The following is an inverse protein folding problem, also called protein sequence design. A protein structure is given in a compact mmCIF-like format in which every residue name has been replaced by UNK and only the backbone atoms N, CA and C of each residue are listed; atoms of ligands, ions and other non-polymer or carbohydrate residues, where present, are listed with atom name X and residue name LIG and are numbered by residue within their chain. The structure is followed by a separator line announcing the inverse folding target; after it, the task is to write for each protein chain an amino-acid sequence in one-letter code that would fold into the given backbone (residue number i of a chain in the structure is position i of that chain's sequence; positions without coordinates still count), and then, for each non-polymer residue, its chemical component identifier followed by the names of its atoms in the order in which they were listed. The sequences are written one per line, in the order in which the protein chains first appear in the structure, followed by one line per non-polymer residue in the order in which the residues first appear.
data_IF_885669488512
#
_entry.id   IF_885669488512
#
_cell.length_a   1.000
_cell.length_b   1.000
_cell.length_c   1.000
_cell.angle_alpha   90.00
_cell.angle_beta   90.00
_cell.angle_gamma   90.00
#
_symmetry.space_group_name_H-M   'P 1'
#
loop_
_entity.id
_entity.type
_entity.pdbx_description
1 polymer ?
#
# COMPACT_ATOMS: atom_id res chain seq x y z
N UNK A 1 10.51 16.19 19.03
CA UNK A 1 10.56 15.23 17.20
C UNK A 1 9.66 16.05 16.58
N UNK A 2 10.70 16.25 15.68
CA UNK A 2 10.26 16.53 14.04
C UNK A 2 8.87 15.37 13.28
N UNK A 3 8.08 16.26 12.98
CA UNK A 3 6.54 15.45 12.35
C UNK A 3 7.81 15.25 11.32
N UNK A 4 7.79 14.04 10.37
CA UNK A 4 8.13 13.85 9.48
C UNK A 4 7.05 13.30 8.42
N UNK A 5 6.30 14.65 7.57
CA UNK A 5 5.29 14.57 7.11
C UNK A 5 5.47 13.81 5.19
N UNK A 6 5.17 12.47 5.05
CA UNK A 6 4.92 12.08 3.50
C UNK A 6 3.90 12.54 2.75
N UNK A 7 4.49 13.23 1.72
CA UNK A 7 3.24 13.86 0.62
C UNK A 7 3.07 12.62 -0.07
N UNK A 8 3.56 11.73 -0.95
CA UNK A 8 3.22 10.39 -1.10
C UNK A 8 3.79 9.11 -0.90
N UNK A 9 2.62 8.26 -1.46
CA UNK A 9 2.95 6.77 -1.23
C UNK A 9 3.06 6.13 -2.88
N UNK A 10 3.75 5.31 -2.77
CA UNK A 10 4.01 5.13 -4.35
C UNK A 10 4.27 3.21 -3.75
N UNK A 11 3.24 2.08 -4.88
CA UNK A 11 3.20 0.82 -4.74
C UNK A 11 3.74 0.41 -6.05
N UNK A 12 4.85 -0.55 -6.02
CA UNK A 12 5.83 -0.63 -7.13
C UNK A 12 5.00 -2.54 -6.95
N UNK A 13 4.68 -3.44 -7.72
CA UNK A 13 4.15 -4.38 -8.39
C UNK A 13 5.59 -5.40 -8.52
N UNK A 14 5.60 -6.43 -7.48
CA UNK A 14 6.75 -7.38 -7.79
C UNK A 14 6.74 -8.27 -9.07
N UNK A 15 8.00 -8.08 -9.77
CA UNK A 15 7.68 -8.59 -11.13
C UNK A 15 8.06 -10.46 -11.57
N UNK A 16 7.86 -10.93 -10.58
CA UNK A 16 7.78 -12.74 -10.57
C UNK A 16 6.39 -13.33 -9.08
N UNK A 17 5.52 -12.40 -8.15
CA UNK A 17 4.71 -12.40 -7.83
C UNK A 17 3.55 -11.21 -8.31
N UNK A 18 2.47 -11.24 -9.09
CA UNK A 18 1.70 -10.54 -8.90
C UNK A 18 0.84 -9.96 -7.75
N UNK A 19 0.89 -11.04 -6.92
CA UNK A 19 -0.03 -10.73 -5.47
C UNK A 19 1.11 -10.05 -4.68
N UNK A 20 2.19 -9.66 -4.79
CA UNK A 20 3.34 -9.07 -3.71
C UNK A 20 3.41 -8.00 -4.72
N UNK A 21 3.99 -7.30 -4.08
CA UNK A 21 4.51 -5.77 -3.64
C UNK A 21 5.64 -4.70 -2.78
N UNK A 22 6.27 -3.80 -3.34
CA UNK A 22 6.75 -2.98 -2.59
C UNK A 22 6.38 -1.58 -2.15
N UNK A 23 5.61 -1.05 -1.16
CA UNK A 23 5.21 0.30 -0.79
C UNK A 23 6.34 1.04 -0.54
N UNK A 24 6.50 2.44 -1.19
CA UNK A 24 7.49 3.01 -1.01
C UNK A 24 7.17 4.38 -0.42
N UNK A 25 7.77 4.57 0.82
CA UNK A 25 7.47 5.65 1.52
C UNK A 25 8.46 6.51 1.98
N UNK A 26 8.81 7.73 1.57
CA UNK A 26 10.10 8.57 1.36
C UNK A 26 11.30 7.16 0.78
N UNK A 27 12.04 7.28 2.26
CA UNK A 27 13.39 6.62 2.18
C UNK A 27 13.16 5.04 2.70
N UNK A 28 11.57 4.68 3.09
CA UNK A 28 10.84 3.04 3.97
C UNK A 28 10.33 2.29 2.47
N UNK A 29 11.03 1.62 2.18
CA UNK A 29 10.45 0.05 1.36
C UNK A 29 10.00 -1.12 2.43
N UNK A 30 8.79 -1.45 2.39
CA UNK A 30 7.92 -1.87 2.91
C UNK A 30 6.96 -3.03 2.23
N UNK A 31 7.39 -4.24 2.19
CA UNK A 31 6.98 -5.27 1.81
C UNK A 31 5.25 -5.16 1.87
N UNK A 32 4.45 -5.67 0.85
CA UNK A 32 2.82 -5.17 0.53
C UNK A 32 2.32 -6.21 0.03
N UNK A 33 0.99 -6.60 0.11
CA UNK A 33 -0.30 -7.59 -0.60
C UNK A 33 -0.71 -6.72 -1.68
N UNK A 34 -0.49 -7.17 -2.98
CA UNK A 34 -1.75 -7.31 -3.81
C UNK A 34 -2.67 -7.96 -3.87
N UNK A 35 -3.60 -7.40 -4.86
CA UNK A 35 -4.49 -8.80 -4.78
C UNK A 35 -4.29 -9.70 -5.64
N UNK A 36 -4.85 -10.25 -5.66
CA UNK A 36 -4.64 -11.75 -6.67
C UNK A 36 -4.73 -11.84 -7.82
N UNK A 37 -5.22 -10.91 -8.49
CA UNK A 37 -5.53 -10.83 -10.02
C UNK A 37 -4.19 -9.40 -10.62
N UNK A 38 -3.34 -9.41 -9.93
CA UNK A 38 -2.35 -8.53 -9.44
C UNK A 38 -2.88 -6.88 -9.57
N UNK A 39 -2.50 -5.52 -10.80
CA UNK A 39 -2.88 -4.65 -10.11
C UNK A 39 -3.21 -4.54 -11.86
N UNK A 40 -4.53 -3.71 -11.60
CA UNK A 40 -5.59 -3.18 -13.24
C UNK A 40 -5.83 -1.98 -13.37
N UNK A 41 -6.29 -0.97 -14.21
CA UNK A 41 -6.74 0.21 -14.22
C UNK A 41 -8.15 0.28 -14.59
N UNK A 42 -8.62 -1.17 -14.65
CA UNK A 42 -9.96 -1.54 -15.13
C UNK A 42 -10.81 -2.39 -14.47
N UNK A 43 -10.48 -1.74 -12.92
CA UNK A 43 -11.16 -2.48 -11.65
C UNK A 43 -12.10 -2.90 -12.00
N UNK A 44 -12.79 -3.73 -11.53
CA UNK A 44 -14.11 -4.70 -11.30
C UNK A 44 -14.24 -5.09 -9.64
N UNK A 45 -15.11 -5.07 -9.49
CA UNK A 45 -15.65 -5.79 -8.15
C UNK A 45 -15.71 -7.37 -8.65
N UNK A 46 -15.02 -8.12 -7.68
CA UNK A 46 -15.04 -9.48 -7.62
C UNK A 46 -13.68 -10.09 -8.18
N UNK A 47 -13.06 -8.95 -8.83
CA UNK A 47 -11.96 -9.36 -10.06
C UNK A 47 -10.72 -9.92 -9.04
N UNK A 48 -10.55 -9.50 -7.74
CA UNK A 48 -9.47 -9.51 -7.06
C UNK A 48 -8.05 -9.00 -6.78
N UNK A 49 -8.06 -7.66 -8.47
CA UNK A 49 -7.16 -7.17 -8.39
C UNK A 49 -7.09 -5.74 -7.44
N UNK A 50 -5.47 -5.12 -7.40
CA UNK A 50 -5.57 -3.56 -6.39
C UNK A 50 -5.91 -2.90 -7.78
N UNK A 51 -6.22 -1.89 -7.61
CA UNK A 51 -6.77 -0.95 -8.45
C UNK A 51 -5.25 0.00 -8.95
N UNK A 52 -4.76 0.39 -10.03
CA UNK A 52 -3.76 1.00 -10.60
C UNK A 52 -3.82 2.61 -10.43
N UNK A 53 -3.47 3.25 -10.51
CA UNK A 53 -3.78 4.86 -10.64
C UNK A 53 -3.07 5.78 -9.53
N UNK A 54 -3.47 7.08 -9.13
CA UNK A 54 -3.34 8.02 -8.59
C UNK A 54 -4.20 8.00 -7.48
N UNK A 55 -4.09 7.97 -5.84
CA UNK A 55 -5.34 7.76 -4.78
C UNK A 55 -5.16 9.31 -4.04
N UNK A 56 -5.81 9.72 -3.26
CA UNK A 56 -5.87 10.61 -2.28
C UNK A 56 -6.07 9.61 -1.07
N UNK A 57 -4.82 9.81 -0.24
CA UNK A 57 -4.77 9.30 0.89
C UNK A 57 -5.67 10.25 1.88
N UNK A 58 -6.70 9.25 2.15
CA UNK A 58 -7.95 9.57 3.06
C UNK A 58 -7.63 9.78 4.41
N UNK A 59 -6.70 8.17 5.26
CA UNK A 59 -6.78 7.63 6.67
C UNK A 59 -6.13 6.11 6.28
N UNK A 60 -6.24 5.98 7.30
CA UNK A 60 -5.67 4.18 7.88
C UNK A 60 -5.91 3.43 9.22
N UNK A 61 -6.37 2.36 8.88
CA UNK A 61 -6.61 1.67 10.12
C UNK A 61 -4.64 1.41 10.30
N UNK A 62 -5.57 1.75 11.98
CA UNK A 62 -4.47 1.14 12.78
C UNK A 62 -4.79 -0.38 13.85
N UNK A 63 -3.52 -1.34 13.51
CA UNK A 63 -3.97 -2.93 14.21
C UNK A 63 -3.33 -2.83 15.91
N UNK A 64 -3.78 -2.18 16.60
CA UNK A 64 -3.08 -2.19 17.79
C UNK A 64 -2.82 -3.91 18.26
N UNK A 65 -3.61 -4.83 17.94
CA UNK A 65 -3.31 -6.25 18.25
C UNK A 65 -1.59 -6.20 17.66
N UNK A 66 -1.32 -5.89 16.81
CA UNK A 66 -0.18 -6.31 16.18
C UNK A 66 1.01 -5.59 16.39
N UNK A 67 0.40 -4.12 16.87
CA UNK A 67 1.78 -3.02 16.89
C UNK A 67 1.74 -2.70 17.90
N UNK A 68 1.02 -2.74 19.07
CA UNK A 68 1.28 -2.64 20.75
C UNK A 68 0.71 -1.19 21.00
N UNK A 69 1.31 -0.24 19.97
CA UNK A 69 1.12 1.94 20.35
C UNK A 69 0.73 2.09 18.95
N UNK A 70 -0.40 2.95 18.96
CA UNK A 70 -0.17 3.43 17.74
C UNK A 70 0.94 4.21 17.05
N UNK A 71 1.19 4.82 16.29
CA UNK A 71 2.54 5.94 15.83
C UNK A 71 1.71 7.13 16.18
N UNK A 72 2.44 7.89 16.44
CA UNK A 72 1.82 9.59 16.92
C UNK A 72 1.91 10.24 15.51
#
# INVERSE_FOLDING_TARGET
MKRITLSRLRVRPDPLDRSRGTLIAGLVLIPCALGKGGQTRVKREGDGASPRGSFRLRGGFYRPDRLGRRPA
#
